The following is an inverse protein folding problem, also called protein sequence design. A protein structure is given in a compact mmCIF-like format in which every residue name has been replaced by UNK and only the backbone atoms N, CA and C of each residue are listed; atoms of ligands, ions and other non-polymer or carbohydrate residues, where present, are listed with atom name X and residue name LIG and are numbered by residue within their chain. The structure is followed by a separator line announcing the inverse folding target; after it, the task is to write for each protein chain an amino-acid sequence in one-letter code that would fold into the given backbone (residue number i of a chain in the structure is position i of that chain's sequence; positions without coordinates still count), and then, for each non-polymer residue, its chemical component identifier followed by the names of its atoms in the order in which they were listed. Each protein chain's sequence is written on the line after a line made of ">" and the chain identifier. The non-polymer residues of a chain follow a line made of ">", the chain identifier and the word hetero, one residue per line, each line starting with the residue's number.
data_IF_244063604221
#
_entry.id   IF_244063604221
#
_cell.length_a   1.000
_cell.length_b   1.000
_cell.length_c   1.000
_cell.angle_alpha   90.00
_cell.angle_beta   90.00
_cell.angle_gamma   90.00
#
_symmetry.space_group_name_H-M   'P 1'
#
loop_
_entity.id
_entity.type
_entity.pdbx_description
1 polymer ?
#
# COMPACT_ATOMS: atom_id res chain seq x y z
N UNK A 1 -35.51 -49.60 39.75
CA UNK A 1 -34.56 -49.37 38.19
C UNK A 1 -34.61 -47.95 38.13
N UNK A 2 -33.28 -47.71 38.71
CA UNK A 2 -32.53 -46.22 38.81
C UNK A 2 -31.44 -45.77 37.47
N UNK A 3 -32.60 -45.50 36.49
CA UNK A 3 -32.17 -44.76 35.34
C UNK A 3 -30.74 -43.57 35.73
N UNK A 4 -29.19 -43.65 35.11
CA UNK A 4 -28.58 -43.02 35.78
C UNK A 4 -28.54 -42.08 34.32
N UNK A 5 -28.62 -40.78 34.43
CA UNK A 5 -29.14 -40.08 33.46
C UNK A 5 -27.49 -39.43 33.24
N UNK A 6 -26.89 -39.78 32.56
CA UNK A 6 -25.47 -39.26 32.62
C UNK A 6 -25.44 -37.70 31.38
N UNK A 7 -25.36 -36.99 32.09
CA UNK A 7 -25.06 -35.59 31.78
C UNK A 7 -23.46 -35.31 31.09
N UNK A 8 -23.84 -35.37 29.60
CA UNK A 8 -22.87 -35.16 28.68
C UNK A 8 -22.77 -33.85 28.80
N UNK A 9 -21.37 -33.23 29.39
CA UNK A 9 -20.87 -32.16 28.99
C UNK A 9 -20.24 -31.91 28.40
N UNK A 10 -21.04 -30.90 26.95
CA UNK A 10 -19.92 -30.76 25.99
C UNK A 10 -18.90 -29.33 26.12
N UNK A 11 -18.02 -29.71 26.34
CA UNK A 11 -16.55 -28.55 26.69
C UNK A 11 -17.24 -27.69 25.46
N UNK A 12 -17.67 -26.61 25.22
CA UNK A 12 -16.93 -25.41 24.46
C UNK A 12 -15.70 -25.26 24.05
N UNK A 13 -14.68 -25.96 23.16
CA UNK A 13 -13.43 -25.69 22.61
C UNK A 13 -13.55 -24.44 22.14
N UNK A 14 -13.51 -23.07 22.90
CA UNK A 14 -13.78 -21.78 22.24
C UNK A 14 -12.60 -21.83 21.48
N UNK A 15 -12.68 -22.09 19.93
CA UNK A 15 -11.42 -21.64 18.97
C UNK A 15 -11.29 -20.44 18.54
N UNK A 16 -10.49 -19.91 19.90
CA UNK A 16 -9.60 -18.17 19.76
C UNK A 16 -8.88 -18.46 18.08
N UNK A 17 -9.28 -18.07 17.56
CA UNK A 17 -8.44 -17.52 15.83
C UNK A 17 -7.27 -16.76 15.86
N UNK A 18 -6.07 -16.88 15.92
CA UNK A 18 -5.27 -15.89 16.08
C UNK A 18 -6.26 -14.55 15.62
N UNK A 19 -5.75 -13.31 16.30
CA UNK A 19 -5.43 -12.28 15.56
C UNK A 19 -5.00 -12.06 14.65
N UNK A 20 -5.50 -11.95 13.26
CA UNK A 20 -4.48 -11.82 12.13
C UNK A 20 -3.79 -10.71 12.45
N UNK A 21 -2.29 -10.94 12.63
CA UNK A 21 -1.10 -9.34 13.05
C UNK A 21 -1.46 -8.65 11.61
N UNK A 22 -2.02 -7.28 11.98
CA UNK A 22 -1.89 -6.05 11.50
C UNK A 22 -0.38 -6.44 10.54
N UNK A 23 -0.10 -6.09 9.49
CA UNK A 23 0.90 -6.28 8.65
C UNK A 23 1.28 -4.26 8.76
N UNK A 24 2.57 -4.15 9.42
CA UNK A 24 3.49 -3.01 9.51
C UNK A 24 3.81 -2.21 8.20
N UNK A 25 3.81 -1.18 7.73
CA UNK A 25 4.15 -0.38 6.30
C UNK A 25 5.16 -0.71 5.83
N UNK A 26 6.10 -1.38 6.96
CA UNK A 26 7.41 -1.89 6.13
C UNK A 26 7.02 -3.68 5.76
N UNK A 27 6.54 -4.51 6.43
CA UNK A 27 6.47 -5.62 6.16
C UNK A 27 5.37 -5.87 4.83
N UNK A 28 4.62 -4.86 4.70
CA UNK A 28 3.68 -4.65 3.32
C UNK A 28 4.76 -3.96 2.43
N UNK A 29 5.56 -3.02 2.64
CA UNK A 29 7.04 -3.03 1.68
C UNK A 29 7.48 -4.10 1.01
N UNK A 30 8.45 -4.84 1.58
CA UNK A 30 8.65 -5.86 1.73
C UNK A 30 8.12 -7.15 0.66
N UNK A 31 6.79 -6.86 0.93
CA UNK A 31 6.07 -7.99 -0.10
C UNK A 31 5.75 -7.67 -1.03
N UNK A 32 5.37 -6.09 -1.59
CA UNK A 32 5.79 -5.03 -2.63
C UNK A 32 6.98 -5.47 -3.19
N UNK A 33 7.59 -5.33 -2.54
CA UNK A 33 9.56 -6.17 -3.33
C UNK A 33 9.51 -7.07 -3.69
N UNK A 34 9.32 -8.38 -2.74
CA UNK A 34 9.35 -9.39 -3.51
C UNK A 34 8.38 -9.49 -4.72
N UNK A 35 7.04 -8.91 -4.86
CA UNK A 35 6.32 -9.10 -5.86
C UNK A 35 7.07 -8.33 -7.36
N UNK A 36 7.75 -7.13 -6.62
CA UNK A 36 8.10 -6.68 -7.94
C UNK A 36 9.49 -7.21 -8.80
N UNK A 37 10.29 -7.94 -8.03
CA UNK A 37 11.50 -8.75 -8.19
C UNK A 37 11.12 -9.64 -8.66
N UNK A 38 9.95 -10.07 -8.69
CA UNK A 38 9.75 -11.56 -9.37
C UNK A 38 9.00 -11.13 -10.56
N UNK A 39 8.61 -10.02 -10.53
CA UNK A 39 8.49 -9.39 -12.00
C UNK A 39 9.36 -8.86 -13.01
N UNK A 40 10.71 -8.65 -12.32
CA UNK A 40 11.48 -7.98 -13.54
C UNK A 40 11.72 -6.27 -12.96
N UNK A 41 11.16 -6.03 -11.92
CA UNK A 41 10.90 -4.81 -11.32
C UNK A 41 12.42 -4.27 -10.00
N UNK A 42 13.12 -3.12 -10.83
CA UNK A 42 13.89 -3.04 -9.48
C UNK A 42 13.69 -1.88 -8.19
N UNK A 43 13.70 -1.71 -7.33
CA UNK A 43 13.69 -0.60 -6.93
C UNK A 43 14.61 0.90 -7.04
N UNK A 44 13.49 2.11 -7.32
CA UNK A 44 14.22 3.19 -8.04
C UNK A 44 13.90 4.17 -7.34
N UNK A 45 14.73 4.94 -7.10
CA UNK A 45 14.97 6.81 -6.53
C UNK A 45 14.82 6.29 -5.08
N UNK A 46 14.12 7.17 -4.16
CA UNK A 46 14.18 7.51 -2.65
C UNK A 46 12.68 6.71 -2.59
N UNK A 47 12.65 5.72 -1.46
CA UNK A 47 11.16 5.43 -0.76
C UNK A 47 10.74 6.80 0.35
N UNK A 48 9.43 7.15 -0.15
CA UNK A 48 9.13 8.28 1.13
C UNK A 48 8.20 7.44 2.37
N UNK A 49 8.60 8.02 3.50
CA UNK A 49 7.51 7.63 4.52
C UNK A 49 6.89 8.48 5.52
N UNK A 50 6.13 8.95 6.19
CA UNK A 50 5.29 9.85 6.94
C UNK A 50 4.38 9.45 7.75
N UNK A 51 3.55 10.64 8.36
CA UNK A 51 1.98 10.49 8.70
C UNK A 51 1.32 11.35 7.68
N UNK A 52 0.17 10.94 7.43
CA UNK A 52 -0.59 12.12 7.53
C UNK A 52 -1.72 11.44 7.92
N UNK A 53 -2.80 13.11 7.79
CA UNK A 53 -4.53 13.35 8.83
C UNK A 53 -5.20 12.35 7.50
N UNK A 54 -6.38 12.04 7.58
CA UNK A 54 -7.65 11.89 6.78
C UNK A 54 -7.65 13.20 5.93
N UNK A 55 -7.54 12.72 4.18
CA UNK A 55 -7.53 13.67 3.19
C UNK A 55 -6.57 14.98 3.15
N UNK A 56 -5.54 14.34 3.81
CA UNK A 56 -4.11 14.86 3.76
C UNK A 56 -3.26 14.59 2.65
N UNK A 57 -2.48 15.08 1.79
CA UNK A 57 -1.99 14.51 0.46
C UNK A 57 -0.25 15.42 1.11
N UNK A 58 0.99 14.54 0.59
CA UNK A 58 1.89 14.65 0.34
C UNK A 58 2.53 14.57 -1.03
N UNK A 59 3.76 15.09 -1.60
CA UNK A 59 4.14 14.91 -2.88
C UNK A 59 5.71 14.59 -2.71
N UNK A 60 5.87 13.70 -3.76
CA UNK A 60 7.50 13.04 -3.74
C UNK A 60 7.94 13.16 -5.46
N UNK A 61 9.37 13.16 -5.67
CA UNK A 61 9.69 13.25 -7.08
C UNK A 61 9.94 12.13 -7.39
N UNK A 62 9.89 11.49 -8.74
CA UNK A 62 10.23 10.35 -9.46
C UNK A 62 11.23 11.67 -11.12
N UNK A 63 12.44 10.89 -11.08
CA UNK A 63 13.40 11.38 -11.86
C UNK A 63 12.91 10.19 -13.61
N UNK A 64 12.31 9.79 -13.80
CA UNK A 64 12.18 9.25 -14.75
C UNK A 64 12.78 9.38 -16.33
N UNK A 65 12.82 8.20 -17.24
CA UNK A 65 13.70 8.29 -18.51
C UNK A 65 12.69 7.74 -19.41
N UNK A 66 12.91 8.41 -20.44
CA UNK A 66 11.36 8.60 -21.49
C UNK A 66 12.21 7.06 -22.05
N UNK A 67 10.45 6.23 -22.53
CA UNK A 67 10.86 5.03 -22.53
C UNK A 67 11.21 3.72 -21.88
N UNK A 68 10.87 4.23 -20.64
CA UNK A 68 10.91 2.74 -19.27
C UNK A 68 9.95 2.80 -18.89
N UNK A 69 9.19 1.79 -17.81
CA UNK A 69 8.44 1.55 -17.39
C UNK A 69 8.73 1.43 -16.00
N UNK A 70 7.89 2.36 -15.15
CA UNK A 70 7.96 2.63 -13.68
C UNK A 70 6.90 2.22 -12.90
N UNK A 71 6.46 1.74 -11.55
CA UNK A 71 5.69 1.13 -11.02
C UNK A 71 5.64 2.05 -9.52
N UNK A 72 4.98 2.52 -9.57
CA UNK A 72 4.48 3.33 -7.90
C UNK A 72 3.69 2.68 -6.76
N UNK A 73 4.12 2.08 -5.98
CA UNK A 73 3.50 1.41 -4.69
C UNK A 73 3.58 2.74 -3.62
N UNK A 74 2.00 2.88 -2.95
CA UNK A 74 2.07 3.46 -1.97
C UNK A 74 1.18 1.98 -1.03
N UNK A 75 1.24 1.88 0.50
CA UNK A 75 0.77 1.55 1.82
C UNK A 75 0.62 2.17 2.60
N UNK A 76 -0.33 1.78 3.41
CA UNK A 76 -0.43 2.68 5.05
C UNK A 76 -1.10 1.92 5.86
N UNK A 77 -0.63 1.86 7.33
CA UNK A 77 -0.85 1.26 8.28
C UNK A 77 -2.57 0.95 8.78
N UNK A 78 -2.68 -0.36 9.57
CA UNK A 78 -3.77 -0.84 9.55
C UNK A 78 -5.33 0.39 10.31
N UNK A 79 -4.78 1.50 10.77
CA UNK A 79 -5.90 2.38 11.10
C UNK A 79 -6.39 3.28 9.39
N UNK A 80 -5.83 2.81 8.53
CA UNK A 80 -5.63 3.44 7.19
C UNK A 80 -6.47 2.44 6.32
N UNK A 81 -8.04 2.69 5.76
CA UNK A 81 -8.64 1.65 4.91
C UNK A 81 -8.62 2.34 3.68
N UNK A 82 -7.81 3.57 2.88
CA UNK A 82 -7.98 4.11 1.72
C UNK A 82 -7.20 5.36 2.02
N UNK A 83 -5.67 4.44 0.37
CA UNK A 83 -4.64 5.55 0.65
C UNK A 83 -4.69 5.64 -1.33
N UNK A 84 -4.40 6.55 -2.16
CA UNK A 84 -4.52 6.89 -2.93
C UNK A 84 -3.21 7.62 -3.73
N UNK A 85 -2.91 7.63 -5.17
CA UNK A 85 -1.62 7.75 -5.82
C UNK A 85 -2.46 8.55 -6.91
N UNK A 86 -1.54 9.42 -7.34
CA UNK A 86 -1.62 9.92 -8.78
C UNK A 86 -0.44 10.29 -8.80
N UNK A 87 0.18 10.15 -10.24
CA UNK A 87 1.23 10.81 -10.78
C UNK A 87 1.14 11.13 -12.15
N UNK A 88 2.04 12.60 -11.85
CA UNK A 88 1.64 13.80 -13.15
C UNK A 88 3.05 13.68 -13.86
N UNK A 89 3.16 13.97 -14.83
CA UNK A 89 4.56 14.59 -16.01
C UNK A 89 4.82 15.81 -15.61
N UNK A 90 6.17 16.24 -16.59
CA UNK A 90 6.65 17.25 -16.04
C UNK A 90 5.35 18.37 -17.04
N UNK A 91 4.72 18.07 -17.64
CA UNK A 91 3.49 19.24 -17.95
C UNK A 91 2.71 19.06 -17.34
N UNK A 92 2.77 18.25 -16.32
CA UNK A 92 0.96 18.27 -15.35
C UNK A 92 -0.01 17.60 -15.84
N UNK A 93 0.62 16.60 -16.57
CA UNK A 93 -0.30 15.13 -17.46
C UNK A 93 -0.43 14.34 -16.18
N UNK A 94 -1.63 13.65 -15.98
CA UNK A 94 -1.57 12.57 -15.45
C UNK A 94 -1.69 11.43 -16.09
N UNK A 95 -0.56 10.72 -15.85
CA UNK A 95 0.24 9.34 -16.42
C UNK A 95 -0.63 8.52 -15.73
N UNK A 96 -0.87 7.93 -14.30
CA UNK A 96 -1.44 7.15 -13.62
C UNK A 96 -2.02 7.54 -12.71
N UNK A 97 -3.23 6.87 -11.97
CA UNK A 97 -4.16 7.09 -11.05
C UNK A 97 -4.54 5.74 -10.38
N UNK A 98 -4.14 6.02 -9.11
CA UNK A 98 -4.85 4.60 -8.19
C UNK A 98 -6.03 5.30 -7.08
N UNK A 99 -7.13 5.45 -6.99
CA UNK A 99 -8.32 5.87 -6.33
C UNK A 99 -8.96 5.24 -5.66
N UNK A 100 -8.75 3.51 -6.09
CA UNK A 100 -9.47 2.58 -5.93
C UNK A 100 -9.46 2.05 -3.73
N UNK A 101 -10.80 2.23 -3.10
CA UNK A 101 -10.74 2.56 -1.57
C UNK A 101 -10.15 1.28 -1.10
N UNK A 102 -9.30 1.21 -1.14
CA UNK A 102 -8.05 0.10 -0.37
C UNK A 102 -7.01 0.56 0.38
N UNK A 103 -6.08 0.12 1.20
CA UNK A 103 -5.26 0.72 1.71
C UNK A 103 -3.83 -0.05 1.28
N UNK A 104 -4.05 0.07 -0.13
CA UNK A 104 -2.41 -0.24 -0.97
C UNK A 104 -3.38 0.70 -2.45
N UNK A 105 -2.24 1.05 -3.22
CA UNK A 105 -2.38 1.53 -4.21
C UNK A 105 -1.35 1.29 -4.98
N UNK A 106 -1.25 0.95 -6.38
CA UNK A 106 -0.10 0.58 -7.37
C UNK A 106 -0.67 1.44 -8.24
N UNK A 107 0.56 2.04 -9.22
CA UNK A 107 0.38 2.44 -10.69
C UNK A 107 1.29 1.80 -11.52
N UNK A 108 1.53 1.89 -12.28
CA UNK A 108 2.35 1.79 -13.16
C UNK A 108 1.88 2.00 -14.73
N UNK A 109 3.35 2.76 -14.95
CA UNK A 109 3.29 3.58 -16.72
C UNK A 109 4.69 3.54 -17.14
N UNK A 110 4.49 4.15 -18.23
CA UNK A 110 5.80 4.10 -19.26
C UNK A 110 5.88 5.80 -19.45
N UNK A 111 7.32 6.46 -19.19
CA UNK A 111 7.41 7.35 -19.35
C UNK A 111 7.34 7.67 -21.13
N UNK A 112 7.05 8.53 -21.23
CA UNK A 112 7.16 9.58 -22.70
C UNK A 112 8.09 10.40 -22.67
N UNK A 113 8.46 11.05 -21.26
CA UNK A 113 9.12 11.97 -21.44
C UNK A 113 10.42 12.01 -20.46
N UNK A 114 11.99 12.14 -20.36
CA UNK A 114 12.36 12.15 -19.45
C UNK A 114 12.38 13.46 -18.56
N UNK A 115 12.45 13.05 -17.06
CA UNK A 115 12.71 14.80 -16.33
C UNK A 115 11.88 13.89 -15.02
N UNK A 116 11.23 15.25 -14.00
CA UNK A 116 10.80 14.76 -13.22
C UNK A 116 9.13 14.79 -13.54
N UNK A 117 9.01 13.83 -12.78
CA UNK A 117 7.39 13.19 -12.50
C UNK A 117 6.56 13.35 -11.59
N UNK A 118 5.78 13.45 -10.71
CA UNK A 118 5.31 14.20 -9.79
C UNK A 118 4.50 13.28 -8.74
N UNK A 119 4.86 12.33 -7.51
CA UNK A 119 3.90 11.41 -7.20
C UNK A 119 3.04 12.17 -6.14
N UNK A 120 1.76 12.57 -6.02
CA UNK A 120 1.07 12.88 -5.57
C UNK A 120 0.15 11.24 -4.18
N UNK A 121 0.53 11.62 -2.72
CA UNK A 121 -0.23 10.11 -1.96
C UNK A 121 -0.90 11.10 -1.18
N UNK A 122 -2.16 10.55 -1.35
CA UNK A 122 -3.35 10.92 -0.19
C UNK A 122 -3.73 10.36 0.30
N UNK A 123 -3.93 10.54 1.80
CA UNK A 123 -4.60 9.81 2.85
C UNK A 123 -6.21 9.87 2.69
N UNK A 124 -6.76 8.67 1.88
CA UNK A 124 -8.10 9.45 1.75
C UNK A 124 -9.11 9.29 3.10
N UNK A 125 -8.83 7.75 3.80
CA UNK A 125 -9.34 7.37 5.00
C UNK A 125 -8.82 7.12 5.81
N UNK A 126 -8.39 7.55 7.38
CA UNK A 126 -7.62 7.08 8.41
C UNK A 126 -8.56 7.57 9.12
N UNK A 127 -8.87 6.15 10.27
CA UNK A 127 -9.86 6.56 11.73
C UNK A 127 -9.06 6.86 12.83
N UNK A 128 -7.32 6.96 12.77
CA UNK A 128 -6.78 7.87 13.56
C UNK A 128 -6.68 9.14 13.28
N UNK A 129 -5.96 9.72 14.56
CA UNK A 129 -5.45 11.48 14.29
C UNK A 129 -4.72 11.56 13.19
N UNK A 130 -3.99 10.49 12.76
CA UNK A 130 -2.60 10.30 11.38
C UNK A 130 -2.71 8.95 11.14
N UNK A 131 -1.93 8.61 9.88
CA UNK A 131 -2.14 7.20 9.77
C UNK A 131 -0.49 7.22 8.49
N UNK A 132 0.32 6.26 9.24
CA UNK A 132 1.52 6.43 8.78
C UNK A 132 0.85 5.25 7.22
N UNK A 133 2.24 6.03 6.11
CA UNK A 133 2.31 5.91 5.11
C UNK A 133 3.73 5.35 4.60
N UNK A 134 3.80 4.41 3.27
CA UNK A 134 5.04 4.47 2.59
C UNK A 134 4.38 4.47 1.27
N UNK A 135 5.43 5.09 0.46
CA UNK A 135 5.91 4.94 -0.92
C UNK A 135 6.88 4.69 -1.62
N UNK A 136 6.81 3.47 -2.67
CA UNK A 136 8.21 2.97 -3.10
C UNK A 136 8.46 3.69 -4.71
N UNK A 137 8.49 3.83 -5.38
CA UNK A 137 8.98 3.37 -6.53
C UNK A 137 10.33 2.38 -7.34
N UNK A 138 9.95 1.54 -8.74
CA UNK A 138 10.21 0.46 -9.38
C UNK A 138 10.91 0.68 -10.84
N UNK A 139 11.88 0.82 -11.35
CA UNK A 139 11.85 0.60 -12.42
C UNK A 139 12.25 -0.67 -13.40
N UNK A 140 11.18 -1.23 -14.68
CA UNK A 140 11.35 -2.33 -15.22
C UNK A 140 12.77 -2.19 -15.93
N UNK A 141 13.11 -3.64 -15.88
CA UNK A 141 14.53 -4.00 -16.35
C UNK A 141 14.63 -3.62 -17.75
#
# INVERSE_FOLDING_TARGET
>A
MKILKTLITVAAVSLTLPSAFAMTTSEQIELVDDIMDNGGYYPFGNSHQGTLAQSASTTSNLQASAGKRYTVAAVCDTDCSDIDIRVTDKYGDIVGEDADATDQAVIQFKANYSGNYTIKTTMFNCEANYCFYRTKSYVAQ
#
